data_IF_668027861000
#
_entry.id   IF_668027861000
#
_cell.length_a   1.000
_cell.length_b   1.000
_cell.length_c   1.000
_cell.angle_alpha   90.00
_cell.angle_beta   90.00
_cell.angle_gamma   90.00
#
_symmetry.space_group_name_H-M   'P 1'
#
loop_
_entity.id
_entity.type
_entity.pdbx_description
1 polymer ?
#
# COMPACT_ATOMS: atom_id res chain seq x y z
N UNK A 1 33.73 -25.14 -4.61
CA UNK A 1 32.41 -23.91 -4.35
C UNK A 1 31.84 -24.93 -2.75
N UNK A 2 31.58 -23.83 -1.84
CA UNK A 2 30.86 -24.10 -0.60
C UNK A 2 29.68 -24.39 -1.10
N UNK A 3 29.25 -25.37 -0.18
CA UNK A 3 27.88 -25.94 0.18
C UNK A 3 27.06 -24.79 0.87
N UNK A 4 25.82 -23.93 -0.12
CA UNK A 4 24.83 -23.05 0.51
C UNK A 4 24.63 -23.20 1.89
N UNK A 5 24.27 -22.61 2.36
CA UNK A 5 23.57 -22.28 4.27
C UNK A 5 22.48 -23.42 4.14
N UNK A 6 21.76 -23.75 4.58
CA UNK A 6 20.18 -24.21 4.42
C UNK A 6 19.73 -23.60 5.16
N UNK A 7 19.94 -22.00 5.52
CA UNK A 7 18.97 -20.97 5.52
C UNK A 7 18.96 -20.41 3.70
N UNK A 8 19.71 -20.34 3.14
CA UNK A 8 20.02 -19.90 1.76
C UNK A 8 19.04 -20.48 0.90
N UNK A 9 19.01 -22.12 1.28
CA UNK A 9 17.91 -22.59 0.24
C UNK A 9 17.02 -22.55 0.26
N UNK A 10 16.10 -22.32 2.18
CA UNK A 10 15.15 -21.94 2.00
C UNK A 10 14.55 -20.56 1.88
N UNK A 11 15.69 -19.60 1.65
CA UNK A 11 14.87 -18.35 1.06
C UNK A 11 14.86 -18.42 -0.38
N UNK A 12 15.58 -19.57 -1.38
CA UNK A 12 15.13 -19.63 -2.31
C UNK A 12 14.00 -20.49 -2.81
N UNK A 13 13.70 -21.31 -1.80
CA UNK A 13 11.92 -21.30 -1.84
C UNK A 13 11.36 -20.82 -1.25
N UNK A 14 10.87 -19.81 -0.54
CA UNK A 14 10.53 -18.50 -0.01
C UNK A 14 10.39 -17.33 -1.51
N UNK A 15 11.61 -17.28 -2.01
CA UNK A 15 11.39 -16.71 -3.22
C UNK A 15 10.84 -17.11 -4.41
N UNK A 16 10.51 -18.57 -5.03
CA UNK A 16 10.03 -18.99 -5.65
C UNK A 16 8.35 -19.24 -5.37
N UNK A 17 8.17 -18.83 -3.73
CA UNK A 17 6.56 -19.10 -3.27
C UNK A 17 5.94 -17.60 -4.26
N UNK A 18 6.93 -16.41 -4.00
CA UNK A 18 6.15 -15.04 -3.71
C UNK A 18 6.18 -14.64 -5.24
N UNK A 19 7.34 -15.37 -5.92
CA UNK A 19 7.13 -14.85 -7.23
C UNK A 19 5.62 -15.83 -7.96
N UNK A 20 5.76 -16.13 -8.00
CA UNK A 20 4.52 -17.70 -8.55
C UNK A 20 3.00 -16.78 -7.74
N UNK A 21 3.03 -16.50 -6.41
CA UNK A 21 1.96 -15.52 -5.95
C UNK A 21 1.79 -14.80 -5.98
N UNK A 22 2.19 -13.65 -5.98
CA UNK A 22 2.34 -12.19 -5.91
C UNK A 22 3.06 -11.93 -6.85
N UNK A 23 4.06 -11.56 -6.98
CA UNK A 23 5.20 -11.32 -8.47
C UNK A 23 4.78 -11.71 -9.64
N UNK A 24 4.12 -12.65 -9.63
CA UNK A 24 3.42 -12.81 -11.23
C UNK A 24 2.27 -11.78 -11.84
N UNK A 25 1.60 -11.42 -10.84
CA UNK A 25 0.43 -10.60 -10.63
C UNK A 25 1.07 -8.99 -10.52
N UNK A 26 1.77 -8.54 -10.18
CA UNK A 26 2.66 -7.00 -10.29
C UNK A 26 2.31 -6.62 -11.59
N UNK A 27 2.13 -4.89 -11.64
CA UNK A 27 1.84 -4.24 -13.01
C UNK A 27 3.54 -4.20 -13.08
N UNK A 28 3.79 -4.45 -14.82
CA UNK A 28 5.25 -3.72 -14.79
C UNK A 28 4.98 -2.63 -14.68
N UNK A 29 4.37 -1.51 -14.98
CA UNK A 29 4.54 -0.14 -15.28
C UNK A 29 4.12 0.65 -14.18
N UNK A 30 2.92 0.22 -13.25
CA UNK A 30 2.49 0.94 -11.78
C UNK A 30 3.31 0.49 -10.88
N UNK A 31 3.49 -1.54 -10.60
CA UNK A 31 4.17 -1.46 -9.45
C UNK A 31 2.39 -2.43 -8.44
N UNK A 32 1.44 -2.01 -9.38
CA UNK A 32 0.19 -2.16 -8.51
C UNK A 32 -0.08 -3.72 -8.87
N UNK A 33 -0.61 -4.23 -7.99
CA UNK A 33 -1.64 -6.21 -7.53
C UNK A 33 -2.60 -5.66 -7.54
N UNK A 34 -3.57 -6.30 -8.63
CA UNK A 34 -5.02 -6.75 -8.42
C UNK A 34 -5.42 -7.36 -7.21
N UNK A 35 -6.58 -6.85 -6.87
CA UNK A 35 -7.26 -7.92 -5.87
C UNK A 35 -6.93 -9.27 -6.14
N UNK A 36 -7.78 -9.44 -7.09
CA UNK A 36 -7.64 -10.85 -7.40
C UNK A 36 -7.79 -11.31 -9.20
N UNK A 37 -8.01 -12.66 -9.54
CA UNK A 37 -7.83 -13.39 -10.96
C UNK A 37 -9.20 -11.83 -11.22
N UNK A 38 -10.16 -11.71 -10.92
CA UNK A 38 -11.47 -11.26 -11.28
C UNK A 38 -12.04 -10.00 -10.62
N UNK A 39 -11.24 -9.70 -9.45
CA UNK A 39 -10.97 -8.40 -9.25
C UNK A 39 -9.88 -7.93 -9.63
N UNK A 40 -9.82 -6.71 -10.88
CA UNK A 40 -8.58 -6.43 -11.37
C UNK A 40 -8.31 -4.93 -10.79
N UNK A 41 -9.05 -4.64 -9.89
CA UNK A 41 -8.25 -3.32 -9.05
C UNK A 41 -7.77 -3.30 -8.00
N UNK A 42 -7.24 -2.51 -7.79
CA UNK A 42 -5.79 -2.39 -7.07
C UNK A 42 -6.78 -1.45 -5.89
N UNK A 43 -6.25 -2.64 -4.59
CA UNK A 43 -7.27 -1.64 -3.17
C UNK A 43 -5.65 -1.12 -2.48
N UNK A 44 -5.74 -0.30 -1.91
CA UNK A 44 -4.80 0.40 -1.23
C UNK A 44 -3.96 -0.91 -0.10
N UNK A 45 -5.11 -1.35 0.52
CA UNK A 45 -4.83 -1.79 2.12
C UNK A 45 -4.11 -3.75 1.01
N UNK A 46 -4.80 -4.14 0.11
CA UNK A 46 -4.19 -5.64 -0.46
C UNK A 46 -3.58 -5.04 -0.95
N UNK A 47 -2.72 -4.32 -1.73
CA UNK A 47 -1.26 -3.61 -2.36
C UNK A 47 -0.83 -3.60 -0.85
N UNK A 48 -0.43 -2.91 0.08
CA UNK A 48 0.16 -2.78 1.26
C UNK A 48 0.32 -4.14 1.67
N UNK A 49 -0.72 -4.85 2.40
CA UNK A 49 -0.27 -6.13 2.76
C UNK A 49 0.44 -6.97 1.84
N UNK A 50 -0.08 -7.45 0.72
CA UNK A 50 0.31 -8.27 -0.12
C UNK A 50 1.89 -7.80 -0.26
N UNK A 51 2.75 -6.60 -0.48
CA UNK A 51 4.12 -6.36 -0.49
C UNK A 51 5.12 -6.63 0.48
N UNK A 52 4.21 -6.89 1.99
CA UNK A 52 4.86 -7.34 3.17
C UNK A 52 5.58 -8.12 3.50
N UNK A 53 5.21 -9.62 2.44
CA UNK A 53 6.01 -10.43 2.07
C UNK A 53 7.01 -10.65 1.23
N UNK A 54 6.98 -10.11 0.37
CA UNK A 54 8.05 -9.71 -0.40
C UNK A 54 9.00 -8.61 -0.04
N UNK A 55 8.67 -7.85 1.20
CA UNK A 55 9.86 -6.49 1.87
C UNK A 55 10.10 -7.88 2.50
N UNK A 56 9.55 -8.22 3.48
CA UNK A 56 10.24 -9.15 4.54
C UNK A 56 11.66 -10.41 3.90
N UNK A 57 10.80 -11.06 2.83
CA UNK A 57 11.98 -12.01 2.11
C UNK A 57 13.41 -11.23 1.83
N UNK A 58 12.95 -9.73 0.95
CA UNK A 58 14.06 -8.69 0.74
C UNK A 58 14.86 -8.58 1.64
N UNK A 59 14.66 -7.71 3.15
CA UNK A 59 15.16 -8.46 4.32
C UNK A 59 16.01 -9.19 4.76
N UNK A 60 15.00 -10.34 4.96
CA UNK A 60 15.87 -11.88 4.50
C UNK A 60 16.87 -11.98 4.18
N UNK A 61 16.88 -11.78 2.86
CA UNK A 61 18.20 -12.30 2.00
C UNK A 61 19.36 -11.00 2.16
N UNK A 62 18.78 -9.78 2.69
CA UNK A 62 19.99 -8.67 2.62
C UNK A 62 21.10 -8.99 4.18
N UNK A 63 19.59 -9.42 4.94
CA UNK A 63 20.64 -10.39 6.29
C UNK A 63 21.41 -11.17 6.27
N UNK A 64 21.53 -12.07 5.29
CA UNK A 64 21.88 -13.42 5.20
C UNK A 64 22.81 -13.37 3.83
N UNK A 65 23.12 -12.23 3.24
CA UNK A 65 23.96 -12.45 1.87
C UNK A 65 25.10 -12.56 1.62
N UNK A 66 26.07 -13.81 1.75
CA UNK A 66 26.87 -14.41 2.04
C UNK A 66 27.37 -14.19 0.52
N UNK A 67 26.67 -14.62 -0.72
CA UNK A 67 26.96 -14.32 -2.15
C UNK A 67 26.57 -13.18 -2.97
N UNK A 68 27.37 -12.71 -3.99
CA UNK A 68 26.43 -11.71 -5.14
C UNK A 68 25.20 -11.94 -5.15
N UNK A 69 24.84 -13.33 -5.59
CA UNK A 69 23.50 -13.55 -6.12
C UNK A 69 22.64 -13.47 -5.24
N UNK A 70 22.89 -13.51 -3.61
CA UNK A 70 22.08 -13.49 -2.47
C UNK A 70 21.32 -11.32 -2.64
N UNK A 71 22.55 -11.14 -2.47
CA UNK A 71 22.37 -9.39 -2.49
C UNK A 71 21.52 -8.85 -4.11
N UNK A 72 21.81 -9.96 -5.38
CA UNK A 72 20.99 -9.48 -6.08
C UNK A 72 19.56 -9.65 -6.22
N UNK A 73 19.61 -11.01 -5.53
CA UNK A 73 17.67 -11.33 -5.09
C UNK A 73 17.07 -10.39 -4.03
N UNK A 74 17.83 -10.07 -2.98
CA UNK A 74 17.87 -8.84 -2.00
C UNK A 74 16.89 -7.48 -3.19
N UNK A 75 18.19 -7.20 -3.95
CA UNK A 75 17.89 -6.17 -4.53
C UNK A 75 16.48 -5.82 -5.69
N UNK A 76 16.48 -6.79 -6.07
CA UNK A 76 15.13 -7.52 -7.15
C UNK A 76 14.03 -7.47 -6.39
N UNK A 77 13.61 -7.84 -5.05
CA UNK A 77 12.47 -7.93 -4.29
C UNK A 77 12.22 -6.17 -3.33
N UNK A 78 13.22 -5.48 -2.99
CA UNK A 78 13.13 -4.18 -2.69
C UNK A 78 12.68 -3.71 -3.69
N UNK A 79 13.72 -3.78 -4.68
CA UNK A 79 13.01 -2.63 -6.11
C UNK A 79 11.11 -2.78 -6.74
N UNK A 80 11.34 -4.24 -6.23
CA UNK A 80 9.87 -4.57 -6.15
C UNK A 80 8.76 -4.22 -5.49
N UNK A 81 8.72 -3.81 -4.08
CA UNK A 81 8.62 -3.54 -2.85
C UNK A 81 8.36 -1.72 -3.19
N UNK A 82 9.39 -1.14 -3.72
CA UNK A 82 9.64 0.39 -3.98
C UNK A 82 8.76 0.59 -5.36
N UNK A 83 8.49 0.13 -6.31
CA UNK A 83 7.64 0.09 -7.17
C UNK A 83 6.43 -0.12 -6.60
N UNK A 84 6.33 -0.77 -6.02
CA UNK A 84 4.47 -0.72 -5.88
C UNK A 84 3.93 0.19 -4.83
N UNK A 85 5.17 0.39 -3.50
CA UNK A 85 4.72 1.80 -2.77
C UNK A 85 4.79 3.16 -3.46
N UNK A 86 5.63 3.26 -4.94
CA UNK A 86 5.37 4.31 -5.12
C UNK A 86 4.16 4.44 -6.28
N UNK A 87 3.40 3.41 -6.91
CA UNK A 87 2.31 2.77 -7.42
C UNK A 87 1.30 3.86 -6.40
N UNK A 88 1.25 3.32 -5.71
CA UNK A 88 -0.06 3.56 -4.53
C UNK A 88 0.37 5.38 -4.35
N UNK A 89 1.40 5.63 -4.09
CA UNK A 89 1.58 7.51 -3.61
C UNK A 89 1.09 7.75 -5.49
N UNK A 90 1.24 7.26 -6.61
CA UNK A 90 1.22 8.20 -7.90
C UNK A 90 -0.54 8.43 -7.63
N UNK A 91 -0.92 6.82 -6.95
CA UNK A 91 -2.67 7.17 -7.45
C UNK A 91 -3.05 8.33 -6.03
N UNK A 92 -2.21 8.25 -5.29
CA UNK A 92 -2.84 9.00 -4.35
C UNK A 92 -2.70 10.65 -4.49
N UNK A 93 -1.26 11.07 -5.05
CA UNK A 93 -0.95 12.13 -5.63
C UNK A 93 -2.05 12.90 -6.73
N UNK A 94 -2.58 12.02 -7.50
CA UNK A 94 -3.51 12.58 -8.35
C UNK A 94 -4.77 12.47 -7.87
N UNK A 95 -5.01 12.53 -6.87
CA UNK A 95 -6.10 12.97 -6.11
C UNK A 95 -5.55 13.83 -5.16
N UNK A 96 -4.72 15.08 -5.13
CA UNK A 96 -4.43 15.75 -4.36
C UNK A 96 -5.22 17.37 -3.83
N UNK A 97 -6.26 17.71 -4.95
CA UNK A 97 -7.67 18.30 -5.28
C UNK A 97 -8.54 17.72 -4.33
N UNK A 98 -8.87 16.47 -3.79
CA UNK A 98 -9.05 15.99 -2.98
C UNK A 98 -8.43 16.39 -1.43
N UNK A 99 -7.28 15.45 -1.49
CA UNK A 99 -6.70 15.87 0.26
C UNK A 99 -6.71 17.46 0.42
N UNK A 100 -6.65 18.09 -0.37
CA UNK A 100 -6.58 19.63 0.25
C UNK A 100 -7.80 20.27 0.66
N UNK A 101 -9.20 19.80 -0.53
CA UNK A 101 -10.60 20.04 0.07
C UNK A 101 -11.10 19.35 1.60
N UNK A 102 -10.39 17.85 1.77
CA UNK A 102 -11.06 17.11 3.12
C UNK A 102 -10.33 17.61 4.24
N UNK A 103 -9.24 18.29 4.24
CA UNK A 103 -9.09 19.54 5.19
C UNK A 103 -9.79 20.35 6.02
N UNK A 104 -10.54 20.70 4.98
CA UNK A 104 -12.04 21.77 5.51
C UNK A 104 -13.22 20.70 5.59
N UNK A 105 -13.48 19.85 4.64
CA UNK A 105 -14.72 19.62 4.78
C UNK A 105 -15.09 18.13 5.34
N UNK A 106 -14.02 17.41 5.73
CA UNK A 106 -14.19 15.73 6.24
C UNK A 106 -15.22 15.40 6.13
N UNK A 107 -15.42 15.48 4.07
CA UNK A 107 -16.65 14.88 3.70
C UNK A 107 -16.30 13.59 2.97
N UNK A 108 -17.01 12.41 2.50
CA UNK A 108 -16.90 11.41 1.92
C UNK A 108 -16.77 11.83 0.47
N UNK A 109 -17.25 12.79 -0.41
CA UNK A 109 -16.89 13.33 -1.92
C UNK A 109 -15.31 13.94 -1.70
N UNK A 110 -15.02 14.61 -1.12
CA UNK A 110 -13.65 15.14 -0.67
C UNK A 110 -12.50 14.33 -0.22
N UNK A 111 -13.20 12.91 -0.24
CA UNK A 111 -11.96 11.94 -0.02
C UNK A 111 -10.97 10.98 -0.79
N UNK A 112 -9.72 10.43 -0.09
CA UNK A 112 -9.68 9.72 -1.29
C UNK A 112 -9.99 8.37 -1.87
N UNK A 113 -10.10 8.02 -3.02
CA UNK A 113 -10.42 6.75 -3.40
C UNK A 113 -9.40 5.44 -2.57
N UNK A 114 -10.23 4.89 -2.08
CA UNK A 114 -9.09 3.69 -1.94
C UNK A 114 -8.71 1.97 -2.60
N UNK A 115 -9.28 2.31 -4.01
CA UNK A 115 -9.31 1.25 -4.74
C UNK A 115 -8.87 2.09 -6.18
N UNK A 116 -7.96 1.61 -7.43
CA UNK A 116 -7.49 2.16 -8.74
C UNK A 116 -6.82 1.15 -9.89
N UNK A 117 -7.36 1.88 -10.79
CA UNK A 117 -7.15 0.72 -11.98
C UNK A 117 -5.73 0.46 -11.43
N UNK A 118 -5.46 -0.51 -12.09
CA UNK A 118 -3.80 -1.25 -11.62
C UNK A 118 -2.86 -1.75 -13.07
N UNK A 119 -3.47 -0.49 -14.64
CA UNK A 119 -2.70 -0.33 -15.34
C UNK A 119 -2.60 1.28 -15.32
N UNK A 120 -3.46 2.11 -14.63
CA UNK A 120 -3.61 3.68 -15.22
C UNK A 120 -3.03 4.56 -13.82
N UNK A 121 -3.80 3.66 -12.86
CA UNK A 121 -3.62 4.81 -11.50
C UNK A 121 -4.84 5.66 -11.45
N UNK A 122 -5.75 5.39 -11.99
CA UNK A 122 -7.36 6.22 -12.50
C UNK A 122 -8.14 5.78 -11.30
N UNK A 123 -9.40 6.80 -10.86
CA UNK A 123 -10.48 6.36 -10.36
C UNK A 123 -11.33 5.26 -10.94
N UNK A 124 -11.50 4.30 -10.69
CA UNK A 124 -12.48 3.21 -10.98
C UNK A 124 -13.84 3.52 -10.66
N UNK A 125 -14.30 3.90 -9.79
CA UNK A 125 -15.88 4.47 -9.35
C UNK A 125 -15.87 6.03 -9.11
N UNK A 126 -17.24 6.74 -9.03
CA UNK A 126 -17.29 7.84 -8.80
C UNK A 126 -17.34 8.21 -7.30
N UNK A 127 -17.14 9.30 -6.62
CA UNK A 127 -17.12 9.75 -5.54
C UNK A 127 -18.50 8.90 -4.63
N UNK A 128 -19.80 8.91 -5.21
CA UNK A 128 -21.43 8.53 -4.49
C UNK A 128 -21.43 6.85 -5.07
N UNK A 129 -20.21 6.13 -5.64
CA UNK A 129 -20.96 5.15 -5.90
C UNK A 129 -19.57 4.28 -5.05
N UNK A 130 -19.19 4.36 -4.20
CA UNK A 130 -18.64 3.15 -3.57
C UNK A 130 -18.04 3.90 -2.19
N UNK A 131 -18.26 3.18 -1.08
CA UNK A 131 -17.69 3.16 -0.14
C UNK A 131 -16.08 3.81 0.11
N UNK A 132 -16.00 4.89 -0.29
CA UNK A 132 -14.41 4.92 -0.71
C UNK A 132 -13.23 5.99 0.23
N UNK A 133 -14.17 6.46 1.42
CA UNK A 133 -13.72 7.55 2.49
C UNK A 133 -13.32 6.13 3.37
N UNK A 134 -11.87 5.87 3.52
CA UNK A 134 -11.50 4.33 4.54
C UNK A 134 -9.95 4.89 4.77
N UNK A 135 -10.27 5.79 6.23
CA UNK A 135 -8.92 6.57 6.85
C UNK A 135 -7.80 4.93 7.04
N UNK A 136 -8.41 4.16 7.48
CA UNK A 136 -7.66 2.72 7.79
C UNK A 136 -6.45 1.98 6.60
N UNK A 137 -7.16 2.70 5.04
CA UNK A 137 -6.31 2.10 4.31
C UNK A 137 -5.14 3.45 3.91
N UNK A 138 -4.96 4.50 4.10
CA UNK A 138 -3.93 5.77 4.28
C UNK A 138 -3.50 5.72 5.37
N UNK A 139 -3.95 5.48 6.38
CA UNK A 139 -2.91 4.83 7.57
C UNK A 139 -2.12 3.89 7.28
N UNK A 140 -2.72 2.62 7.16
CA UNK A 140 -1.22 1.59 6.94
C UNK A 140 -0.91 1.76 5.74
N UNK A 141 -1.22 2.08 4.37
CA UNK A 141 -0.10 2.83 4.14
C UNK A 141 1.37 3.51 4.43
N UNK A 142 0.95 4.97 4.91
CA UNK A 142 1.78 5.69 5.81
C UNK A 142 2.67 4.91 6.82
N UNK A 143 2.09 4.02 7.59
CA UNK A 143 2.67 3.27 8.31
C UNK A 143 3.91 2.54 7.90
N UNK A 144 3.90 1.53 6.80
CA UNK A 144 4.21 1.00 6.34
C UNK A 144 5.66 1.81 5.52
N UNK A 145 5.19 2.80 4.60
CA UNK A 145 6.21 3.73 3.87
C UNK A 145 7.31 4.38 4.92
N UNK A 146 6.78 4.52 6.04
CA UNK A 146 7.66 4.98 7.84
C UNK A 146 8.29 3.91 7.59
N UNK A 147 7.81 2.21 8.26
CA UNK A 147 9.15 1.77 8.52
C UNK A 147 10.25 0.83 7.49
N UNK A 148 9.39 1.01 5.60
CA UNK A 148 9.92 0.81 4.46
C UNK A 148 11.09 1.97 4.60
N UNK A 149 10.78 3.00 4.44
CA UNK A 149 12.07 3.72 4.33
C UNK A 149 12.84 4.24 5.63
N UNK A 150 12.41 3.45 6.93
CA UNK A 150 13.72 3.51 8.14
C UNK A 150 14.45 2.34 7.82
N UNK A 151 14.13 1.36 6.86
CA UNK A 151 14.33 0.19 6.45
C UNK A 151 16.15 0.39 5.88
N UNK A 152 15.80 1.57 4.85
CA UNK A 152 16.76 1.99 4.05
C UNK A 152 16.33 1.67 2.50
N UNK A 153 14.51 1.69 2.13
CA UNK A 153 14.00 2.12 0.74
C UNK A 153 14.20 2.96 0.68
N UNK A 154 14.64 3.69 -0.05
CA UNK A 154 14.39 4.99 -1.60
C UNK A 154 12.75 5.29 -2.03
N UNK A 155 11.70 5.03 -1.28
CA UNK A 155 10.40 5.65 -1.82
C UNK A 155 9.95 6.41 -2.38
N UNK A 156 10.33 7.82 -1.47
CA UNK A 156 9.94 8.93 -1.58
C UNK A 156 11.44 10.08 -2.60
N UNK A 157 11.08 10.50 -3.81
CA UNK A 157 12.04 11.03 -4.59
C UNK A 157 12.01 12.84 -4.53
N UNK A 158 11.22 13.17 -4.48
CA UNK A 158 11.25 14.93 -4.36
C UNK A 158 10.78 15.56 -3.41
N UNK A 159 10.65 16.84 -3.29
CA UNK A 159 10.15 17.63 -1.92
C UNK A 159 8.35 17.72 -2.25
N UNK A 160 8.40 17.59 -3.52
CA UNK A 160 6.76 17.72 -3.16
C UNK A 160 6.16 16.29 -3.07
N UNK A 161 6.62 15.13 -3.26
CA UNK A 161 5.89 13.81 -2.41
C UNK A 161 6.48 14.13 -1.12
N UNK A 162 7.42 14.79 -0.47
CA UNK A 162 7.72 14.77 1.17
C UNK A 162 6.29 16.17 1.15
N UNK A 163 5.87 16.91 0.70
CA UNK A 163 4.64 17.82 1.42
C UNK A 163 3.05 16.93 1.07
N UNK A 164 3.22 16.45 0.00
CA UNK A 164 1.88 15.58 0.03
C UNK A 164 2.02 14.12 0.92
N UNK A 165 3.11 13.78 1.41
CA UNK A 165 3.14 12.69 2.59
C UNK A 165 2.81 13.35 3.76
N UNK A 166 3.39 14.51 4.05
CA UNK A 166 2.68 15.51 5.14
C UNK A 166 1.15 15.84 5.07
N UNK A 167 0.74 16.20 4.08
CA UNK A 167 -0.61 16.39 3.64
C UNK A 167 -1.47 14.82 4.22
N UNK A 168 -0.92 13.69 3.93
CA UNK A 168 -1.20 12.72 4.06
C UNK A 168 -1.36 12.25 5.95
N UNK A 169 -0.68 12.76 6.39
CA UNK A 169 -0.65 13.00 8.23
C UNK A 169 -2.00 13.67 8.25
N UNK A 170 -2.22 14.68 7.92
CA UNK A 170 -3.38 15.60 8.08
C UNK A 170 -4.55 15.27 7.73
N UNK A 171 -4.46 14.42 6.63
CA UNK A 171 -5.86 13.82 6.02
C UNK A 171 -6.44 13.04 7.58
N UNK A 172 -5.25 12.28 7.68
CA UNK A 172 -5.69 11.03 8.88
C UNK A 172 -5.94 11.70 10.60
N UNK A 173 -5.37 12.29 10.50
CA UNK A 173 -5.38 12.86 12.43
C UNK A 173 -6.70 13.13 13.03
N UNK A 174 -7.79 13.33 11.77
CA UNK A 174 -9.23 13.62 12.52
C UNK A 174 -9.92 12.02 12.89
N UNK A 175 -8.99 10.84 12.53
CA UNK A 175 -9.78 9.81 12.09
C UNK A 175 -10.58 9.44 13.62
N UNK A 176 -9.95 9.71 14.60
CA UNK A 176 -11.04 9.30 16.19
C UNK A 176 -11.75 10.18 15.56
N UNK A 177 -12.59 11.16 15.18
CA UNK A 177 -14.08 11.74 15.15
C UNK A 177 -14.31 11.64 13.36
N UNK A 178 -14.24 11.17 12.72
CA UNK A 178 -14.27 11.15 11.53
C UNK A 178 -15.02 9.99 10.98
N UNK A 179 -16.45 9.74 10.68
CA UNK A 179 -17.31 8.14 10.20
C UNK A 179 -16.49 8.13 8.89
N UNK A 180 -16.61 6.88 8.26
CA UNK A 180 -15.44 6.38 7.19
C UNK A 180 -16.68 4.99 7.12
N UNK A 181 -15.90 4.20 6.43
CA UNK A 181 -16.31 2.93 5.18
C UNK A 181 -15.82 1.79 5.82
N UNK A 182 -14.89 2.05 6.81
CA UNK A 182 -13.70 1.25 7.31
C UNK A 182 -13.28 0.00 6.58
N UNK A 183 -12.73 -1.03 7.03
CA UNK A 183 -11.59 -2.52 5.84
C UNK A 183 -12.40 -2.76 5.65
N UNK A 184 -14.29 -3.04 5.69
CA UNK A 184 -15.10 -3.66 4.89
C UNK A 184 -15.61 -3.25 4.25
N UNK A 185 -15.47 -1.64 3.64
CA UNK A 185 -16.09 -0.57 2.40
C UNK A 185 -17.47 -0.01 3.15
N UNK A 186 -18.28 -0.95 4.20
CA UNK A 186 -19.44 -1.07 3.95
C UNK A 186 -19.94 0.09 4.99
N UNK A 187 -19.65 1.19 6.06
CA UNK A 187 -19.45 1.77 6.86
C UNK A 187 -20.15 0.86 7.60
N UNK A 188 -21.32 1.31 8.44
CA UNK A 188 -22.22 1.16 9.46
C UNK A 188 -22.02 -0.70 9.37
N UNK A 189 -22.14 -1.51 10.76
CA UNK A 189 -22.72 -2.98 10.55
C UNK A 189 -24.01 -3.16 10.21
N UNK A 190 -25.27 -2.53 9.99
CA UNK A 190 -26.11 -2.69 8.94
C UNK A 190 -25.57 -2.98 7.59
N UNK A 191 -24.55 -2.64 6.85
CA UNK A 191 -24.23 -2.80 5.55
C UNK A 191 -25.72 -1.96 4.52
N UNK A 192 -25.34 -0.37 5.48
CA UNK A 192 -26.29 -0.08 4.77
C UNK A 192 -25.57 1.63 3.34
N UNK A 193 -24.28 1.51 3.91
CA UNK A 193 -23.74 2.55 3.42
C UNK A 193 -23.78 3.80 3.50
N UNK A 194 -23.73 3.47 5.24
CA UNK A 194 -23.71 4.54 6.18
C UNK A 194 -22.56 4.42 6.55
N UNK A 195 -21.68 5.91 6.66
CA UNK A 195 -20.26 6.05 7.27
C UNK A 195 -20.15 5.80 8.91
N UNK A 196 -19.71 5.07 9.66
CA UNK A 196 -19.49 4.94 11.01
C UNK A 196 -17.98 5.45 11.85
N UNK A 197 -17.83 5.26 12.87
CA UNK A 197 -16.66 5.48 13.48
C UNK A 197 -16.23 4.22 13.60
N UNK A 198 -15.44 3.76 12.09
CA UNK A 198 -14.81 2.11 12.65
C UNK A 198 -13.24 2.05 13.49
N UNK A 199 -13.51 1.10 14.53
CA UNK A 199 -12.32 1.04 15.02
C UNK A 199 -10.94 0.67 14.31
N UNK A 200 -11.34 0.00 12.91
CA UNK A 200 -9.60 0.05 12.05
C UNK A 200 -9.46 1.31 11.69
N UNK A 201 -10.20 2.01 11.26
CA UNK A 201 -9.40 3.76 11.49
C UNK A 201 -8.94 4.21 12.29
N UNK A 202 -9.69 4.16 13.40
CA UNK A 202 -9.51 5.16 14.86
C UNK A 202 -7.81 4.21 14.97
N UNK A 203 -7.94 2.74 15.23
CA UNK A 203 -6.83 1.66 15.64
C UNK A 203 -5.31 1.89 14.81
N UNK A 204 -5.83 2.15 13.35
CA UNK A 204 -4.26 1.98 12.62
C UNK A 204 -4.04 3.83 12.31
N UNK A 205 -4.45 4.71 12.86
CA UNK A 205 -4.17 6.35 12.63
C UNK A 205 -3.51 6.56 13.88
N UNK A 206 -4.06 5.58 15.29
CA UNK A 206 -3.37 5.93 16.70
C UNK A 206 -2.32 4.85 16.97
#
# INVERSE_FOLDING_TARGET
MRSRSNSGVRLDGYARLVHQTILCHQNPVTGLLPASYDQKDAWVRDNVYSILAVWGLGLAYRKNADRDEDKAKAYELEQSVVKLMRGLLHCMIRQVDKVESFKYSQSTKDSLHAKYNTKTCATVVGDDQWGHLQLDATSLYLLFLAQMTASGLHIIHSLDEVNFIQNLVFYIEAAYKTADFGIWERGDKTNQGISELNASSVGMAK
#
